data_IF_872884480680
#
_entry.id   IF_872884480680
#
_cell.length_a   1.000
_cell.length_b   1.000
_cell.length_c   1.000
_cell.angle_alpha   90.00
_cell.angle_beta   90.00
_cell.angle_gamma   90.00
#
_symmetry.space_group_name_H-M   'P 1'
#
loop_
_entity.id
_entity.type
_entity.pdbx_description
1 polymer ?
#
# COMPACT_ATOMS: atom_id res chain seq x y z
N UNK A 1 -24.20 11.91 28.12
CA UNK A 1 -23.09 11.20 27.64
C UNK A 1 -23.02 9.94 26.44
N UNK A 2 -23.42 10.55 25.10
CA UNK A 2 -24.06 10.35 23.97
C UNK A 2 -23.12 8.95 23.84
N UNK A 3 -22.89 7.49 24.10
CA UNK A 3 -22.64 6.63 23.13
C UNK A 3 -22.99 6.83 21.80
N UNK A 4 -21.90 7.43 21.20
CA UNK A 4 -21.75 7.18 19.59
C UNK A 4 -21.69 5.92 19.37
N UNK A 5 -22.47 5.31 18.59
CA UNK A 5 -22.91 3.62 18.11
C UNK A 5 -21.37 3.60 17.35
N UNK A 6 -20.27 3.12 17.60
CA UNK A 6 -18.82 3.04 17.13
C UNK A 6 -19.46 1.94 15.90
N UNK A 7 -19.51 1.91 14.72
CA UNK A 7 -19.95 0.78 13.84
C UNK A 7 -18.89 0.14 14.09
N UNK A 8 -18.73 -1.37 14.15
CA UNK A 8 -17.82 -1.96 14.04
C UNK A 8 -16.95 -2.32 12.99
N UNK A 9 -15.49 -1.75 13.25
CA UNK A 9 -14.94 -1.60 11.95
C UNK A 9 -14.94 -3.28 11.34
N UNK A 10 -15.78 -3.45 10.26
CA UNK A 10 -15.30 -4.72 9.49
C UNK A 10 -14.43 -4.78 8.33
N UNK A 11 -13.64 -5.44 8.58
CA UNK A 11 -12.27 -5.96 8.69
C UNK A 11 -12.50 -6.02 6.46
N UNK A 12 -11.62 -5.78 5.50
CA UNK A 12 -11.91 -5.89 4.35
C UNK A 12 -11.05 -7.08 3.77
N UNK A 13 -11.56 -8.25 3.14
CA UNK A 13 -11.20 -9.65 3.17
C UNK A 13 -9.41 -9.12 2.50
N UNK A 14 -8.79 -9.84 2.79
CA UNK A 14 -7.24 -9.99 2.77
C UNK A 14 -7.17 -9.71 1.34
N UNK A 15 -7.37 -10.70 0.42
CA UNK A 15 -7.23 -10.84 -0.71
C UNK A 15 -7.80 -10.18 -1.78
N UNK A 16 -9.01 -9.17 -1.10
CA UNK A 16 -9.80 -7.99 -2.14
C UNK A 16 -8.73 -7.09 -1.49
N UNK A 17 -8.20 -6.41 -0.79
CA UNK A 17 -7.13 -5.40 -0.58
C UNK A 17 -5.57 -5.92 -1.15
N UNK A 18 -5.19 -7.30 -1.41
CA UNK A 18 -4.17 -7.34 -2.06
C UNK A 18 -4.71 -6.95 -3.69
N UNK A 19 -5.91 -7.49 -4.22
CA UNK A 19 -5.91 -7.13 -5.71
C UNK A 19 -6.09 -5.70 -6.10
N UNK A 20 -6.48 -4.96 -4.96
CA UNK A 20 -6.58 -3.31 -5.07
C UNK A 20 -5.04 -2.74 -5.00
N UNK A 21 -4.35 -3.44 -3.92
CA UNK A 21 -3.09 -2.52 -4.43
C UNK A 21 -2.09 -3.10 -5.22
N UNK A 22 -2.77 -4.29 -5.71
CA UNK A 22 -1.69 -4.22 -7.20
C UNK A 22 -2.87 -3.80 -8.10
N UNK A 23 -3.56 -3.24 -8.13
CA UNK A 23 -4.37 -2.62 -9.52
C UNK A 23 -3.42 -1.16 -9.31
N UNK A 24 -3.82 -0.33 -8.00
CA UNK A 24 -3.67 0.35 -8.25
C UNK A 24 -2.82 1.59 -6.74
N UNK A 25 -1.26 1.61 -6.56
CA UNK A 25 -0.27 2.00 -5.92
C UNK A 25 -1.04 2.97 -4.83
N UNK A 26 -0.63 2.52 -3.74
CA UNK A 26 -1.11 3.06 -2.06
C UNK A 26 -2.69 3.26 -2.35
N UNK A 27 -3.44 2.68 -2.86
CA UNK A 27 -5.04 2.11 -2.70
C UNK A 27 -5.37 1.38 -1.34
N UNK A 28 -4.89 0.17 -1.46
CA UNK A 28 -4.91 -0.58 -0.72
C UNK A 28 -4.75 -0.47 0.63
N UNK A 29 -4.07 0.91 1.28
CA UNK A 29 -4.27 1.29 2.21
C UNK A 29 -5.51 2.25 2.84
N UNK A 30 -6.50 2.79 1.56
CA UNK A 30 -7.08 3.22 1.97
C UNK A 30 -8.71 2.41 2.28
N UNK A 31 -8.60 1.09 1.82
CA UNK A 31 -9.59 0.51 2.30
C UNK A 31 -9.29 -0.29 4.13
N UNK A 32 -7.99 -0.66 4.38
CA UNK A 32 -7.51 0.05 5.41
C UNK A 32 -7.66 0.81 6.38
N UNK A 33 -8.70 1.84 5.87
CA UNK A 33 -8.64 3.21 6.55
C UNK A 33 -7.31 3.77 6.91
N UNK A 34 -6.39 3.45 6.31
CA UNK A 34 -5.00 4.31 6.33
C UNK A 34 -4.97 5.16 5.34
N UNK A 35 -5.47 5.94 4.91
CA UNK A 35 -4.98 6.79 3.72
C UNK A 35 -4.17 7.79 3.50
N UNK A 36 -3.31 8.17 4.78
CA UNK A 36 -2.24 8.84 4.85
C UNK A 36 -0.95 7.87 4.53
N UNK A 37 -0.64 6.46 5.07
CA UNK A 37 0.13 5.89 4.92
C UNK A 37 0.29 5.48 3.00
N UNK A 38 -0.82 5.26 2.69
CA UNK A 38 -1.35 5.21 1.02
C UNK A 38 -0.58 6.28 0.08
N UNK A 39 -0.92 7.98 0.88
CA UNK A 39 -0.13 8.83 0.09
C UNK A 39 1.73 8.84 0.56
N UNK A 40 1.78 8.50 1.35
CA UNK A 40 3.17 8.49 1.83
C UNK A 40 4.28 7.15 1.22
N UNK A 41 3.43 6.39 0.87
CA UNK A 41 3.74 5.23 0.02
C UNK A 41 4.09 5.36 -1.60
N UNK A 42 3.44 6.73 -2.25
CA UNK A 42 2.94 7.05 -3.44
C UNK A 42 4.03 7.68 -3.86
N UNK A 43 4.01 9.03 -2.44
CA UNK A 43 5.32 10.53 -2.68
C UNK A 43 6.34 9.53 -2.62
N UNK A 44 6.74 8.64 -1.94
CA UNK A 44 8.32 8.12 -1.91
C UNK A 44 8.61 6.86 -3.03
N UNK A 45 6.99 6.24 -3.80
CA UNK A 45 7.88 5.36 -4.87
C UNK A 45 7.83 6.87 -5.67
N UNK A 46 7.24 7.89 -5.77
CA UNK A 46 7.49 8.95 -7.41
C UNK A 46 8.63 9.27 -6.50
N UNK A 47 9.55 9.59 -5.87
CA UNK A 47 10.48 10.04 -5.29
C UNK A 47 11.95 9.74 -5.50
N UNK A 48 11.60 8.05 -4.92
CA UNK A 48 12.85 7.28 -5.34
C UNK A 48 13.00 6.89 -6.66
N UNK A 49 11.50 6.67 -7.41
CA UNK A 49 11.66 6.35 -8.86
C UNK A 49 12.03 7.22 -9.88
N UNK A 50 12.14 9.27 -9.24
CA UNK A 50 12.79 10.26 -9.84
C UNK A 50 14.19 9.70 -10.02
N UNK A 51 14.57 10.13 -8.41
CA UNK A 51 15.76 10.05 -8.24
C UNK A 51 16.64 8.03 -8.79
N UNK A 52 16.10 7.34 -8.91
CA UNK A 52 16.50 5.85 -9.56
C UNK A 52 16.46 6.40 -11.25
N UNK A 53 15.89 7.28 -11.57
CA UNK A 53 15.68 7.31 -13.15
C UNK A 53 16.80 8.25 -13.56
N UNK A 54 16.82 9.57 -12.63
CA UNK A 54 18.37 10.27 -12.72
C UNK A 54 19.50 9.42 -12.42
N UNK A 55 19.90 8.59 -11.70
CA UNK A 55 21.24 8.32 -11.99
C UNK A 55 21.64 6.84 -12.36
N UNK A 56 20.17 6.22 -13.65
CA UNK A 56 20.76 5.30 -14.09
C UNK A 56 21.14 5.81 -15.14
N UNK A 57 22.07 4.83 -15.82
CA UNK A 57 23.36 5.07 -16.63
C UNK A 57 22.05 4.95 -18.91
N UNK A 58 22.65 5.22 -18.89
CA UNK A 58 21.78 4.98 -20.75
C UNK A 58 20.76 3.77 -21.04
N UNK A 59 21.74 2.79 -20.92
CA UNK A 59 22.17 1.28 -20.83
C UNK A 59 21.30 0.24 -20.40
N UNK A 60 20.98 1.57 -19.06
CA UNK A 60 19.74 0.26 -18.26
C UNK A 60 18.66 0.39 -18.67
N UNK A 61 18.39 -1.13 -17.93
CA UNK A 61 16.45 -1.33 -18.99
C UNK A 61 15.85 -0.02 -18.43
N UNK A 62 14.49 0.26 -18.62
CA UNK A 62 13.46 0.58 -18.26
C UNK A 62 13.48 0.45 -16.62
N UNK A 63 12.89 -1.06 -16.30
CA UNK A 63 12.36 -1.53 -14.94
C UNK A 63 13.59 -1.12 -13.55
N UNK A 64 14.70 -1.27 -14.44
CA UNK A 64 16.00 -0.50 -13.58
C UNK A 64 16.09 0.69 -13.52
N UNK A 65 15.74 1.18 -14.32
CA UNK A 65 15.54 2.93 -14.58
C UNK A 65 14.65 3.67 -13.47
N UNK A 66 13.88 2.56 -13.21
CA UNK A 66 12.61 2.81 -12.15
C UNK A 66 12.81 2.20 -10.81
N UNK A 67 14.18 1.40 -10.60
CA UNK A 67 13.96 0.19 -9.49
C UNK A 67 13.68 0.44 -8.49
N UNK A 68 13.95 1.98 -7.44
CA UNK A 68 13.46 2.61 -6.55
C UNK A 68 11.82 3.02 -6.37
N UNK A 69 11.46 3.55 -7.66
CA UNK A 69 9.61 3.04 -7.48
C UNK A 69 9.21 1.94 -7.53
N UNK A 70 9.67 0.67 -7.84
CA UNK A 70 9.21 -0.65 -8.16
C UNK A 70 9.23 -1.36 -7.05
N UNK A 71 10.27 -0.71 -6.64
CA UNK A 71 10.66 -1.74 -4.53
C UNK A 71 9.81 -0.51 -3.67
N UNK A 72 9.57 0.32 -3.89
CA UNK A 72 8.27 1.13 -3.00
C UNK A 72 6.94 0.67 -3.41
N UNK A 73 6.89 0.00 -4.60
CA UNK A 73 5.49 -0.45 -4.68
C UNK A 73 5.66 -1.85 -4.46
N UNK A 74 6.58 -2.37 -4.42
CA UNK A 74 6.60 -3.92 -4.16
C UNK A 74 6.36 -4.29 -2.55
N UNK A 75 6.79 -3.36 -1.57
CA UNK A 75 6.61 -3.07 -0.37
C UNK A 75 4.93 -2.14 0.01
N UNK A 76 4.66 -1.39 -0.89
CA UNK A 76 3.43 -0.62 -0.24
C UNK A 76 2.45 -2.13 -1.13
N UNK A 77 2.60 -2.96 -1.70
CA UNK A 77 1.23 -4.31 -1.76
C UNK A 77 1.31 -5.08 -0.75
N UNK A 78 2.55 -5.43 -0.22
CA UNK A 78 2.67 -5.76 0.64
C UNK A 78 2.22 -5.46 1.77
N UNK A 79 2.67 -4.51 2.38
CA UNK A 79 2.30 -3.71 3.74
C UNK A 79 0.43 -3.61 3.71
N UNK A 80 -0.08 -2.90 2.97
CA UNK A 80 -1.46 -3.67 2.73
C UNK A 80 -2.00 -4.87 2.72
N UNK A 81 -1.56 -5.90 2.14
CA UNK A 81 -2.29 -6.97 2.63
C UNK A 81 -2.24 -7.68 4.35
N UNK A 82 -0.65 -7.33 4.30
CA UNK A 82 -0.37 -8.01 5.76
C UNK A 82 -0.97 -6.75 7.25
N UNK A 83 -1.29 -5.73 6.70
CA UNK A 83 -2.36 -5.06 7.33
C UNK A 83 -3.85 -4.98 7.35
N UNK A 84 -4.51 -5.99 6.34
CA UNK A 84 -5.75 -6.41 6.43
C UNK A 84 -5.95 -7.89 6.55
N UNK A 85 -4.80 -8.83 6.42
CA UNK A 85 -4.77 -10.01 7.21
C UNK A 85 -5.04 -10.20 8.59
N UNK A 86 -3.84 -8.99 9.46
CA UNK A 86 -3.89 -8.70 10.62
C UNK A 86 -5.30 -8.39 11.01
N UNK A 87 -6.04 -7.52 10.40
CA UNK A 87 -7.31 -7.23 10.70
C UNK A 87 -8.39 -8.03 10.51
N UNK A 88 -8.06 -8.74 9.95
CA UNK A 88 -9.18 -9.84 9.55
C UNK A 88 -8.62 -11.48 10.65
N UNK A 89 -7.88 -11.76 10.75
CA UNK A 89 -7.65 -12.28 11.62
C UNK A 89 -7.78 -11.95 13.28
N UNK A 90 -7.44 -11.16 14.00
CA UNK A 90 -8.15 -10.28 14.98
C UNK A 90 -9.79 -10.10 14.85
N UNK A 91 -10.63 -9.80 14.22
CA UNK A 91 -12.15 -9.96 14.15
C UNK A 91 -12.87 -11.53 14.04
N UNK A 92 -11.67 -12.22 13.81
CA UNK A 92 -11.78 -13.60 13.54
C UNK A 92 -12.09 -14.56 14.98
N UNK A 93 -11.27 -13.91 15.70
CA UNK A 93 -10.98 -14.32 17.14
C UNK A 93 -12.04 -14.09 17.95
N UNK A 94 -12.90 -12.59 17.88
CA UNK A 94 -14.07 -12.45 18.35
C UNK A 94 -15.12 -12.76 18.20
#
# INVERSE_FOLDING_TARGET
MSETLRKPFRPVHPYLVLLVAILLPGVGQVLNHAPIRGLMMVFFMMVLGVITFNLAAPDISLVGKFAGGVFIYAISIMDAYMWARLHWTMAKQK
#
